data_IF_908682974442
#
_entry.id   IF_908682974442
#
_cell.length_a   1.000
_cell.length_b   1.000
_cell.length_c   1.000
_cell.angle_alpha   90.00
_cell.angle_beta   90.00
_cell.angle_gamma   90.00
#
_symmetry.space_group_name_H-M   'P 1'
#
loop_
_entity.id
_entity.type
_entity.pdbx_description
1 polymer ?
#
# COMPACT_ATOMS: atom_id res chain seq x y z
N UNK A 1 0.67 -4.72 14.58
CA UNK A 1 1.73 -4.39 13.65
C UNK A 1 3.08 -4.54 14.66
N UNK A 2 3.83 -5.36 15.09
CA UNK A 2 5.07 -5.88 15.99
C UNK A 2 5.77 -7.07 15.57
N UNK A 3 6.73 -7.09 15.69
CA UNK A 3 7.79 -6.76 16.24
C UNK A 3 9.09 -6.24 16.32
N UNK A 4 9.68 -5.52 16.71
CA UNK A 4 11.24 -5.37 16.80
C UNK A 4 11.85 -5.62 18.21
N UNK A 5 12.37 -6.57 17.98
CA UNK A 5 13.09 -7.10 19.94
C UNK A 5 15.01 -6.92 19.48
N UNK A 6 15.45 -6.25 19.80
CA UNK A 6 16.44 -7.05 20.96
C UNK A 6 17.23 -6.18 21.87
N UNK A 7 16.73 -6.33 22.75
CA UNK A 7 17.20 -5.80 24.21
C UNK A 7 18.59 -6.15 25.10
N UNK A 8 19.06 -7.55 24.31
CA UNK A 8 19.98 -7.92 24.52
C UNK A 8 20.34 -9.40 23.73
N UNK A 9 19.57 -10.43 23.37
CA UNK A 9 19.54 -11.29 22.34
C UNK A 9 18.01 -11.71 21.84
N UNK A 10 17.66 -11.41 21.82
CA UNK A 10 15.80 -12.23 21.58
C UNK A 10 15.31 -11.47 20.56
N UNK A 11 16.12 -11.44 19.23
CA UNK A 11 15.96 -10.77 18.06
C UNK A 11 15.25 -11.09 17.88
N UNK A 12 14.23 -10.63 16.90
CA UNK A 12 13.65 -10.33 15.40
C UNK A 12 13.60 -8.44 15.21
N UNK A 13 14.30 -8.17 13.96
CA UNK A 13 14.14 -7.02 13.53
C UNK A 13 13.95 -6.71 12.49
N UNK A 14 13.09 -6.92 11.71
CA UNK A 14 12.79 -6.22 10.87
C UNK A 14 10.98 -5.69 10.89
N UNK A 15 10.49 -4.85 11.00
CA UNK A 15 9.30 -3.93 10.54
C UNK A 15 8.95 -2.93 11.85
N UNK A 16 7.73 -1.72 12.49
CA UNK A 16 8.07 -0.71 12.96
C UNK A 16 8.26 -0.79 14.67
N UNK A 17 8.50 -0.61 15.27
CA UNK A 17 8.55 -0.31 16.95
C UNK A 17 9.22 1.02 17.11
N UNK A 18 8.43 2.15 17.22
CA UNK A 18 8.49 3.36 17.58
C UNK A 18 9.07 3.63 19.18
N UNK A 19 9.38 2.69 19.81
CA UNK A 19 9.81 2.59 21.01
C UNK A 19 11.31 2.95 21.37
N UNK A 20 11.25 4.76 21.55
CA UNK A 20 12.61 4.87 22.45
C UNK A 20 13.14 4.63 23.68
N UNK A 21 14.41 4.17 23.04
CA UNK A 21 15.36 3.53 24.07
C UNK A 21 15.33 2.10 24.58
N UNK A 22 15.51 1.62 23.22
CA UNK A 22 15.61 -0.06 23.38
C UNK A 22 17.69 -0.36 23.17
N UNK A 23 18.09 -0.93 24.06
CA UNK A 23 19.58 -1.43 24.12
C UNK A 23 19.42 -2.63 23.10
N UNK A 24 21.05 -2.69 22.75
CA UNK A 24 21.29 -3.92 21.46
C UNK A 24 22.31 -4.28 22.03
N UNK A 25 22.24 -5.80 21.88
CA UNK A 25 23.57 -6.80 21.95
C UNK A 25 24.75 -6.49 21.43
N UNK A 26 24.49 -5.84 20.14
CA UNK A 26 25.71 -5.63 18.68
C UNK A 26 25.50 -4.77 17.81
N UNK A 27 26.50 -4.37 17.64
CA UNK A 27 26.60 -2.72 16.45
C UNK A 27 25.56 -3.82 15.21
N UNK A 28 25.74 -5.15 14.93
CA UNK A 28 24.52 -5.35 13.32
C UNK A 28 23.16 -5.19 13.79
N UNK A 29 22.79 -5.49 15.11
CA UNK A 29 21.26 -5.36 15.68
C UNK A 29 21.18 -4.26 15.81
N UNK A 30 21.79 -3.00 15.98
CA UNK A 30 21.81 -1.54 15.86
C UNK A 30 21.43 -1.14 14.39
N UNK A 31 22.24 -1.53 13.39
CA UNK A 31 22.66 -1.26 12.32
C UNK A 31 21.05 -1.91 11.46
N UNK A 32 20.39 -3.32 11.94
CA UNK A 32 19.63 -3.61 11.58
C UNK A 32 17.98 -3.19 11.51
N UNK A 33 17.90 -2.78 12.97
CA UNK A 33 16.90 -1.31 13.28
C UNK A 33 17.11 -0.29 12.70
N UNK A 34 18.54 0.31 12.72
CA UNK A 34 18.01 1.80 12.02
C UNK A 34 18.11 1.15 10.44
N UNK A 35 18.59 0.52 9.99
CA UNK A 35 18.05 0.26 8.46
C UNK A 35 16.62 0.14 8.32
N UNK A 36 15.59 -0.78 9.18
CA UNK A 36 14.63 -0.56 8.95
C UNK A 36 13.54 0.79 9.31
N UNK A 37 14.16 1.33 10.09
CA UNK A 37 13.50 2.53 10.35
C UNK A 37 13.86 3.24 9.10
N UNK A 38 14.72 3.55 8.55
CA UNK A 38 14.92 4.43 7.14
C UNK A 38 14.07 4.16 5.82
N UNK A 39 13.99 2.40 5.89
CA UNK A 39 13.28 1.97 5.09
C UNK A 39 11.72 2.21 5.42
N UNK A 40 11.23 2.74 6.21
CA UNK A 40 9.79 2.86 6.84
C UNK A 40 9.88 4.12 6.72
N UNK A 41 10.78 5.57 6.82
CA UNK A 41 10.81 6.69 6.56
C UNK A 41 10.45 7.02 4.71
N UNK A 42 11.36 6.09 4.38
CA UNK A 42 11.39 6.38 2.35
C UNK A 42 9.99 5.45 1.88
N UNK A 43 9.46 5.07 2.73
CA UNK A 43 7.94 4.20 2.51
C UNK A 43 7.17 5.59 2.85
N UNK A 44 7.57 6.56 2.99
CA UNK A 44 6.45 7.81 3.42
C UNK A 44 5.96 7.97 2.37
N UNK A 45 6.08 8.61 1.16
CA UNK A 45 5.91 8.95 0.09
C UNK A 45 4.66 7.89 -0.40
N UNK A 46 4.69 6.58 -0.23
CA UNK A 46 3.81 5.24 -1.13
C UNK A 46 2.69 5.26 0.10
N UNK A 47 2.79 5.21 1.54
CA UNK A 47 2.00 5.27 2.39
C UNK A 47 1.05 6.49 2.14
N UNK A 48 1.39 7.83 1.89
CA UNK A 48 0.78 9.35 1.45
C UNK A 48 -0.02 8.95 0.18
N UNK A 49 0.39 7.89 -0.59
CA UNK A 49 -0.03 8.04 -2.38
C UNK A 49 -1.12 6.67 -1.93
N UNK A 50 -1.03 5.93 -0.56
CA UNK A 50 -2.07 4.66 -0.39
C UNK A 50 -3.40 5.36 0.33
N UNK A 51 -2.69 6.78 0.78
CA UNK A 51 -4.03 7.15 1.59
C UNK A 51 -4.79 8.08 0.73
N UNK A 52 -4.14 8.46 0.19
CA UNK A 52 -4.99 9.50 -1.21
C UNK A 52 -5.54 8.65 -2.69
N UNK A 53 -5.10 7.29 -2.72
CA UNK A 53 -5.78 6.38 -3.19
C UNK A 53 -7.31 5.71 -2.26
N UNK A 54 -7.15 5.73 -1.39
CA UNK A 54 -8.42 5.28 -0.64
C UNK A 54 -9.14 6.79 -0.27
N UNK A 55 -8.75 8.21 -0.02
CA UNK A 55 -10.04 8.82 -0.23
C UNK A 55 -10.40 9.16 -1.50
N UNK A 56 -9.52 8.98 -2.74
CA UNK A 56 -10.59 8.78 -3.84
C UNK A 56 -11.33 7.81 -4.28
N UNK A 57 -11.27 6.54 -3.61
CA UNK A 57 -12.23 5.49 -3.51
C UNK A 57 -13.27 5.93 -2.53
N UNK A 58 -13.24 6.47 -1.39
CA UNK A 58 -13.87 6.25 -0.46
C UNK A 58 -15.05 7.76 -0.89
N UNK A 59 -14.60 8.85 -1.47
CA UNK A 59 -15.75 9.52 -2.07
C UNK A 59 -16.34 9.22 -3.28
N UNK A 60 -15.60 8.60 -4.11
CA UNK A 60 -16.43 7.66 -5.12
C UNK A 60 -17.62 6.94 -4.88
N UNK A 61 -17.02 6.41 -3.56
CA UNK A 61 -18.27 5.61 -2.97
C UNK A 61 -19.32 5.95 -2.62
N UNK A 62 -18.59 7.07 -1.68
CA UNK A 62 -20.44 8.13 -1.01
C UNK A 62 -21.24 8.54 -2.29
N UNK A 63 -20.45 9.24 -3.64
CA UNK A 63 -21.12 9.43 -4.57
C UNK A 63 -22.09 8.62 -4.97
N UNK A 64 -21.59 7.34 -5.36
CA UNK A 64 -22.41 6.06 -5.79
C UNK A 64 -23.91 6.11 -4.78
N UNK A 65 -23.50 5.71 -3.53
CA UNK A 65 -24.02 5.58 -2.79
C UNK A 65 -25.95 6.64 -2.17
N UNK A 66 -25.09 7.86 -2.90
CA UNK A 66 -26.06 9.07 -2.98
C UNK A 66 -27.00 8.93 -4.27
N UNK A 67 -26.42 8.45 -4.58
CA UNK A 67 -27.12 8.62 -6.37
C UNK A 67 -28.46 7.28 -6.24
N UNK A 68 -28.06 6.39 -5.49
CA UNK A 68 -29.20 5.77 -4.98
C UNK A 68 -30.62 5.80 -4.49
N UNK A 69 -30.25 7.32 -3.65
CA UNK A 69 -31.18 8.26 -3.06
C UNK A 69 -31.73 9.37 -3.82
N UNK A 70 -31.10 9.59 -4.44
CA UNK A 70 -31.83 11.00 -6.16
C UNK A 70 -32.67 10.05 -6.72
N UNK A 71 -33.77 10.49 -7.03
CA UNK A 71 -34.81 9.91 -8.68
C UNK A 71 -33.71 10.54 -9.55
N UNK A 72 -33.60 9.29 -10.50
CA UNK A 72 -33.29 9.70 -11.87
C UNK A 72 -33.56 10.99 -12.80
N UNK A 73 -32.96 11.88 -13.26
CA UNK A 73 -33.12 12.96 -13.91
C UNK A 73 -33.65 12.02 -15.31
N UNK A 74 -34.89 13.07 -15.56
CA UNK A 74 -35.28 12.48 -17.07
C UNK A 74 -34.53 12.51 -18.26
N UNK A 75 -33.23 12.97 -18.12
CA UNK A 75 -31.57 12.68 -18.99
C UNK A 75 -30.90 11.81 -18.57
N UNK A 76 -30.81 11.25 -17.79
CA UNK A 76 -30.26 10.08 -16.97
C UNK A 76 -30.08 9.22 -18.09
N UNK A 77 -29.26 8.72 -18.77
CA UNK A 77 -28.47 7.63 -19.60
C UNK A 77 -29.12 6.42 -18.95
N UNK A 78 -29.14 4.97 -19.82
CA UNK A 78 -29.81 4.22 -19.17
C UNK A 78 -28.64 3.67 -18.76
N UNK A 79 -28.84 2.76 -17.75
CA UNK A 79 -27.18 1.97 -17.24
C UNK A 79 -25.90 3.37 -16.39
N UNK A 80 -26.51 4.33 -16.26
CA UNK A 80 -26.32 5.32 -15.24
C UNK A 80 -25.69 4.96 -13.91
N UNK A 81 -26.02 3.88 -13.23
CA UNK A 81 -25.63 3.66 -12.00
C UNK A 81 -24.66 2.26 -12.01
N UNK A 82 -24.42 1.99 -13.76
CA UNK A 82 -24.11 0.59 -13.75
C UNK A 82 -22.59 1.22 -14.00
N UNK A 83 -22.21 2.49 -14.92
CA UNK A 83 -21.13 3.03 -14.97
C UNK A 83 -20.70 3.64 -13.76
N UNK A 84 -21.12 4.31 -13.07
CA UNK A 84 -20.84 4.67 -11.43
C UNK A 84 -20.15 3.45 -10.59
N UNK A 85 -20.95 2.45 -10.80
CA UNK A 85 -20.36 1.37 -10.11
C UNK A 85 -19.11 0.66 -10.53
N UNK A 86 -18.97 0.92 -11.67
CA UNK A 86 -17.74 0.08 -12.63
C UNK A 86 -16.53 0.25 -12.45
N UNK A 87 -16.09 1.30 -11.50
CA UNK A 87 -15.21 2.39 -11.65
C UNK A 87 -14.53 1.52 -10.22
N UNK A 88 -15.31 1.43 -9.60
CA UNK A 88 -15.23 0.92 -7.98
C UNK A 88 -14.40 -0.37 -8.08
N UNK A 89 -13.84 -1.27 -8.90
CA UNK A 89 -12.71 -2.28 -9.13
C UNK A 89 -11.51 -1.52 -9.21
N UNK A 90 -11.30 -0.24 -10.12
CA UNK A 90 -10.14 -0.02 -10.48
C UNK A 90 -9.67 0.67 -9.70
N UNK A 91 -10.43 1.48 -8.60
CA UNK A 91 -10.21 2.48 -7.62
C UNK A 91 -9.32 1.80 -6.83
N UNK A 92 -10.42 0.37 -6.86
CA UNK A 92 -9.82 -0.50 -5.42
C UNK A 92 -8.41 -1.49 -5.71
N UNK A 93 -8.32 -1.47 -7.23
CA UNK A 93 -7.23 -1.85 -7.50
C UNK A 93 -5.87 -1.06 -7.45
N UNK A 94 -6.18 0.35 -7.43
CA UNK A 94 -5.27 1.74 -7.56
C UNK A 94 -4.85 1.37 -6.24
N UNK A 95 -5.33 1.30 -5.09
CA UNK A 95 -5.32 1.27 -3.60
C UNK A 95 -4.55 0.10 -3.01
N UNK A 96 -4.90 -0.98 -3.74
CA UNK A 96 -3.67 -2.33 -3.41
C UNK A 96 -2.72 -2.10 -4.11
N UNK A 97 -2.25 -1.57 -5.27
CA UNK A 97 -1.33 -1.09 -5.71
C UNK A 97 -0.74 -0.31 -4.90
N UNK A 98 -0.87 0.66 -4.12
CA UNK A 98 -0.38 1.33 -3.18
C UNK A 98 -0.03 1.19 -2.08
N UNK A 99 -0.70 0.00 -1.55
CA UNK A 99 -0.23 -0.81 -0.46
C UNK A 99 0.64 -1.14 -0.70
N UNK A 100 0.64 -1.99 -1.57
CA UNK A 100 1.50 -2.99 -2.13
C UNK A 100 3.58 -2.69 -2.15
N UNK A 101 2.91 -1.38 -2.86
CA UNK A 101 4.12 -0.30 -2.63
C UNK A 101 4.74 0.15 -1.85
N UNK A 102 3.65 0.31 -0.87
CA UNK A 102 4.56 0.79 0.75
C UNK A 102 4.95 -0.30 1.25
N UNK A 103 4.24 -1.32 1.33
CA UNK A 103 5.18 -2.52 2.14
C UNK A 103 6.04 -2.86 1.78
N UNK A 104 6.11 -3.00 0.27
CA UNK A 104 7.73 -3.56 -0.63
C UNK A 104 8.63 -2.18 0.18
N UNK A 105 8.88 -1.04 0.22
CA UNK A 105 9.52 0.27 0.39
C UNK A 105 10.19 0.03 2.01
N UNK A 106 8.52 -0.42 2.70
CA UNK A 106 9.15 -0.43 4.16
C UNK A 106 9.90 -1.88 4.31
N UNK A 107 9.81 -3.01 3.11
CA UNK A 107 11.21 -3.62 3.36
C UNK A 107 10.14 -5.47 3.58
N UNK A 108 9.11 -5.80 3.23
CA UNK A 108 8.29 -6.82 3.12
C UNK A 108 8.51 -7.76 1.97
N UNK A 109 8.62 -8.78 2.31
CA UNK A 109 8.77 -9.98 1.22
C UNK A 109 7.66 -10.18 0.67
N UNK A 110 7.54 -10.63 -0.64
CA UNK A 110 6.78 -10.91 -1.57
C UNK A 110 5.96 -12.28 -0.56
N UNK A 111 6.44 -13.16 0.52
CA UNK A 111 5.99 -13.74 1.07
C UNK A 111 4.52 -13.16 1.99
N UNK A 112 5.16 -11.91 2.58
CA UNK A 112 4.58 -11.33 3.56
C UNK A 112 3.52 -10.37 3.03
N UNK A 113 3.41 -10.02 1.56
CA UNK A 113 2.31 -9.78 1.01
C UNK A 113 1.37 -10.47 0.57
N UNK A 114 1.89 -10.94 0.29
CA UNK A 114 0.68 -12.29 -0.89
C UNK A 114 -0.09 -12.54 0.35
N UNK A 115 0.50 -13.22 2.21
CA UNK A 115 -0.33 -13.48 2.82
C UNK A 115 -1.07 -12.57 3.45
N UNK A 116 -1.36 -11.52 3.63
CA UNK A 116 -1.69 -10.28 3.48
C UNK A 116 -3.26 -9.84 2.62
N UNK A 117 -2.43 -10.32 1.38
CA UNK A 117 -3.43 -10.44 0.10
C UNK A 117 -4.04 -11.65 0.25
N UNK A 118 -4.22 -13.11 0.87
CA UNK A 118 -4.63 -14.13 0.69
C UNK A 118 -4.50 -15.17 -0.80
N UNK A 119 -2.95 -14.71 -1.04
CA UNK A 119 -2.54 -15.17 -2.44
C UNK A 119 -1.35 -15.80 -1.70
N UNK A 120 -0.63 -16.60 -2.67
CA UNK A 120 0.77 -17.03 -3.00
C UNK A 120 1.93 -15.96 -3.02
N UNK A 121 3.08 -15.85 -3.03
CA UNK A 121 3.70 -15.35 -3.03
C UNK A 121 4.22 -14.97 -4.01
N UNK A 122 4.13 -16.03 -5.03
CA UNK A 122 4.85 -15.57 -6.76
C UNK A 122 3.21 -15.18 -7.15
N UNK A 123 2.35 -15.69 -7.02
CA UNK A 123 0.96 -14.93 -7.65
C UNK A 123 1.59 -13.16 -7.60
N UNK A 124 1.22 -13.11 -6.16
CA UNK A 124 2.20 -11.32 -5.10
C UNK A 124 3.11 -11.59 -5.97
N UNK A 125 3.83 -11.65 -6.64
CA UNK A 125 5.12 -10.78 -7.72
C UNK A 125 5.42 -11.21 -8.47
N UNK A 126 4.38 -12.04 -9.71
CA UNK A 126 3.77 -11.78 -10.85
C UNK A 126 2.80 -10.84 -11.11
N UNK A 127 1.70 -10.39 -10.17
CA UNK A 127 1.21 -9.48 -10.31
C UNK A 127 1.91 -7.84 -10.22
N UNK A 128 2.62 -7.52 -8.99
CA UNK A 128 2.50 -6.62 -8.69
C UNK A 128 4.32 -6.18 -8.94
N UNK A 129 5.06 -7.43 -9.40
CA UNK A 129 6.57 -6.95 -8.82
C UNK A 129 7.08 -6.43 -10.84
N UNK A 130 6.33 -6.06 -11.21
CA UNK A 130 6.74 -4.93 -12.68
C UNK A 130 6.44 -3.78 -12.44
N UNK A 131 5.85 -3.20 -11.39
CA UNK A 131 5.59 -1.76 -11.17
C UNK A 131 7.37 -0.66 -11.03
N UNK A 132 8.28 -1.01 -11.51
CA UNK A 132 9.22 -0.43 -11.36
C UNK A 132 10.07 -0.02 -12.92
N UNK A 133 9.13 0.06 -14.27
CA UNK A 133 9.94 0.37 -15.24
C UNK A 133 8.40 1.12 -16.25
N UNK A 134 8.18 2.16 -15.77
CA UNK A 134 7.84 3.26 -16.10
C UNK A 134 8.06 4.68 -16.29
N UNK A 135 9.12 4.43 -16.17
CA UNK A 135 10.11 6.36 -16.23
C UNK A 135 9.64 7.00 -18.08
N UNK A 136 9.04 7.97 -17.81
CA UNK A 136 8.84 8.73 -19.05
C UNK A 136 10.16 8.63 -19.52
N UNK A 137 10.15 8.34 -20.92
CA UNK A 137 10.89 8.62 -22.09
C UNK A 137 10.50 9.76 -22.31
N UNK A 138 11.90 10.43 -22.29
CA UNK A 138 12.27 12.18 -22.56
C UNK A 138 11.89 11.84 -24.24
N UNK A 139 11.13 13.15 -24.03
CA UNK A 139 10.18 13.61 -25.80
C UNK A 139 11.87 13.93 -26.28
N UNK A 140 12.18 13.59 -27.32
CA UNK A 140 13.56 14.13 -27.58
C UNK A 140 13.24 14.06 -29.32
N UNK A 141 12.48 15.08 -29.76
CA UNK A 141 12.34 15.07 -31.04
C UNK A 141 13.22 15.82 -31.70
#
# INVERSE_FOLDING_TARGET
MGDVRCDSCGARLPGPAMARRRRYCRPAHRQAAWRARCRWREAAPARAGMTEAGEVLLLHVKSVARLSLEPPSPRSPAGWNCAAVARVPDLAGQLVQAAVLADRRAGASWAQIGAGLGISAEAARSRFGRTRSASPADGGG
#
